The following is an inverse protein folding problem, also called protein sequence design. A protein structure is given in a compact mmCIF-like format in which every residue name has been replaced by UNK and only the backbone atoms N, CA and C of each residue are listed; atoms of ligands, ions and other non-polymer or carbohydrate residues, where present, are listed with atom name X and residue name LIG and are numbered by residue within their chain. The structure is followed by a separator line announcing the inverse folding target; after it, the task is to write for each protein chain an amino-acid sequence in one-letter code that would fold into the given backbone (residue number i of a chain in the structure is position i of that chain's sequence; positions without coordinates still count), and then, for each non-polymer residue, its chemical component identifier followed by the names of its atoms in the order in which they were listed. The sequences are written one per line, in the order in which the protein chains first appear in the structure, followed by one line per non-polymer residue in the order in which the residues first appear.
data_IF_380174977679
#
_entry.id   IF_380174977679
#
_cell.length_a   1.000
_cell.length_b   1.000
_cell.length_c   1.000
_cell.angle_alpha   90.00
_cell.angle_beta   90.00
_cell.angle_gamma   90.00
#
_symmetry.space_group_name_H-M   'P 1'
#
loop_
_entity.id
_entity.type
_entity.pdbx_description
1 polymer ?
#
# COMPACT_ATOMS: atom_id res chain seq x y z
N UNK A 1 -27.83 10.46 -20.49
CA UNK A 1 -26.65 10.56 -19.55
C UNK A 1 -26.82 10.95 -18.34
N UNK A 2 -27.56 12.95 -18.59
CA UNK A 2 -27.27 13.26 -17.01
C UNK A 2 -27.47 13.15 -15.84
N UNK A 3 -29.02 12.13 -16.13
CA UNK A 3 -30.15 11.72 -15.23
C UNK A 3 -28.53 10.11 -14.58
N UNK A 4 -27.94 9.22 -15.04
CA UNK A 4 -27.37 8.37 -14.82
C UNK A 4 -26.44 8.87 -13.83
N UNK A 5 -25.51 9.95 -14.31
CA UNK A 5 -24.67 10.72 -13.48
C UNK A 5 -24.91 10.88 -12.61
N UNK A 6 -26.09 12.16 -12.56
CA UNK A 6 -26.99 12.39 -10.96
C UNK A 6 -27.27 11.44 -10.19
N UNK A 7 -27.77 10.41 -10.98
CA UNK A 7 -27.58 9.13 -9.20
C UNK A 7 -26.70 8.44 -9.11
N UNK A 8 -25.64 8.41 -9.76
CA UNK A 8 -23.73 7.70 -9.24
C UNK A 8 -23.52 8.57 -8.20
N UNK A 9 -23.93 9.89 -8.32
CA UNK A 9 -23.60 11.03 -7.75
C UNK A 9 -24.20 11.26 -6.40
N UNK A 10 -25.55 10.96 -6.42
CA UNK A 10 -26.51 10.87 -5.15
C UNK A 10 -25.99 9.80 -4.82
N UNK A 11 -26.16 8.34 -4.75
CA UNK A 11 -25.57 6.92 -4.14
C UNK A 11 -24.32 6.97 -3.82
N UNK A 12 -23.21 8.03 -3.95
CA UNK A 12 -21.83 8.44 -3.68
C UNK A 12 -22.28 9.49 -2.31
N UNK A 13 -23.67 9.75 -1.70
CA UNK A 13 -23.54 11.12 -0.94
C UNK A 13 -24.53 10.25 0.21
N UNK A 14 -24.55 8.83 0.08
CA UNK A 14 -25.40 7.87 1.00
C UNK A 14 -24.65 7.80 2.40
N UNK A 15 -24.53 8.40 3.42
CA UNK A 15 -23.82 7.97 4.49
C UNK A 15 -24.47 6.36 4.63
N UNK A 16 -23.13 5.71 4.55
CA UNK A 16 -22.84 4.73 5.13
C UNK A 16 -22.33 4.57 6.91
N UNK A 17 -22.81 3.47 7.43
CA UNK A 17 -22.58 3.85 8.97
C UNK A 17 -21.10 3.32 8.92
N UNK A 18 -20.38 4.28 9.31
CA UNK A 18 -18.85 3.81 9.63
C UNK A 18 -18.61 3.52 10.77
N UNK A 19 -18.36 1.95 10.88
CA UNK A 19 -17.52 1.59 11.92
C UNK A 19 -15.92 1.55 12.01
N UNK A 20 -16.06 2.62 12.99
CA UNK A 20 -14.44 2.97 12.83
C UNK A 20 -13.30 1.90 13.02
N UNK A 21 -13.31 0.59 13.28
CA UNK A 21 -12.08 0.02 13.29
C UNK A 21 -11.93 -1.26 12.93
N UNK A 22 -12.62 -0.85 11.27
CA UNK A 22 -13.09 -2.12 10.13
C UNK A 22 -12.20 -2.32 9.16
N UNK A 23 -11.20 -0.61 9.07
CA UNK A 23 -10.39 -0.72 8.24
C UNK A 23 -9.29 -1.13 8.31
N UNK A 24 -8.33 -1.30 7.26
CA UNK A 24 -7.03 -2.07 7.46
C UNK A 24 -5.87 -0.96 8.41
N UNK A 25 -4.83 -1.46 8.94
CA UNK A 25 -4.40 -0.63 9.70
C UNK A 25 -2.82 -0.57 9.87
N UNK A 26 -2.46 0.69 9.72
CA UNK A 26 -0.76 1.24 9.79
C UNK A 26 -0.33 -0.22 10.39
N UNK A 27 1.15 -0.68 9.71
CA UNK A 27 2.01 -1.56 10.30
C UNK A 27 3.22 -1.72 9.79
N UNK A 28 4.34 -2.13 10.79
CA UNK A 28 5.51 -2.23 10.95
C UNK A 28 6.15 -3.31 10.88
N UNK A 29 6.88 -4.18 9.91
CA UNK A 29 7.28 -5.42 9.47
C UNK A 29 8.44 -4.79 9.66
N UNK A 30 9.82 -5.50 10.45
CA UNK A 30 10.95 -6.14 10.90
C UNK A 30 11.46 -6.68 10.12
N UNK A 31 12.36 -7.25 9.36
CA UNK A 31 13.01 -8.96 9.24
C UNK A 31 14.53 -8.81 9.52
N UNK A 32 15.26 -9.65 10.45
CA UNK A 32 16.29 -9.77 11.12
C UNK A 32 17.00 -10.65 10.44
N UNK A 33 18.23 -10.24 10.45
CA UNK A 33 19.11 -11.46 9.54
C UNK A 33 20.74 -11.56 10.52
N UNK A 34 21.54 -12.05 10.53
CA UNK A 34 22.89 -12.21 11.21
C UNK A 34 22.44 -12.59 12.71
N UNK A 35 21.52 -12.85 13.13
CA UNK A 35 21.27 -13.82 14.39
C UNK A 35 20.98 -15.73 14.63
N UNK A 36 21.79 -16.10 12.95
CA UNK A 36 21.85 -17.68 12.70
C UNK A 36 22.31 -18.10 14.06
N UNK A 37 20.97 -19.42 14.26
CA UNK A 37 21.14 -19.96 15.87
C UNK A 37 20.30 -19.60 16.69
N UNK A 38 20.35 -18.21 17.68
CA UNK A 38 20.92 -17.46 18.26
C UNK A 38 19.00 -17.03 18.88
N UNK A 39 18.86 -17.84 19.72
CA UNK A 39 16.96 -17.31 20.49
C UNK A 39 17.19 -15.56 20.85
N UNK A 40 16.31 -15.08 20.09
CA UNK A 40 16.03 -13.60 19.69
C UNK A 40 14.47 -13.03 20.33
N UNK A 41 14.71 -12.38 20.65
CA UNK A 41 13.11 -11.49 21.05
C UNK A 41 13.25 -10.23 20.96
N UNK A 42 12.42 -9.46 19.98
CA UNK A 42 12.51 -8.02 19.62
C UNK A 42 11.39 -7.06 19.97
N UNK A 43 11.28 -6.06 19.99
CA UNK A 43 10.29 -5.09 19.91
C UNK A 43 10.47 -3.45 19.43
N UNK A 44 9.63 -2.86 19.22
CA UNK A 44 9.40 -1.45 18.81
C UNK A 44 9.45 -0.62 20.54
N UNK A 45 10.39 -0.07 20.00
CA UNK A 45 10.45 1.25 21.12
C UNK A 45 9.70 2.33 21.11
N UNK A 46 8.57 2.76 21.70
CA UNK A 46 8.31 4.20 21.11
C UNK A 46 8.56 5.03 21.78
N UNK A 47 8.60 6.22 20.56
CA UNK A 47 9.12 7.64 21.24
C UNK A 47 8.59 8.46 22.10
N UNK A 48 6.88 8.13 22.52
CA UNK A 48 5.62 8.16 23.27
C UNK A 48 5.02 7.05 23.53
N UNK A 49 4.07 7.35 25.09
CA UNK A 49 2.98 6.44 25.89
C UNK A 49 2.53 7.37 26.14
N UNK A 50 1.11 6.85 26.74
CA UNK A 50 0.87 5.97 25.46
C UNK A 50 0.69 6.07 24.19
N UNK A 51 0.37 5.01 23.50
CA UNK A 51 0.41 4.90 22.01
C UNK A 51 -0.89 3.95 21.55
N UNK A 52 -1.62 4.49 20.48
CA UNK A 52 -2.89 3.58 20.51
C UNK A 52 -3.54 3.38 21.90
N UNK A 53 -3.64 2.01 21.52
CA UNK A 53 -4.29 0.68 22.62
C UNK A 53 -2.96 0.67 23.99
N UNK A 54 -1.60 1.02 23.13
CA UNK A 54 -0.41 0.30 24.20
C UNK A 54 0.41 1.69 25.21
N UNK A 55 0.91 1.24 26.59
CA UNK A 55 1.25 1.89 27.08
C UNK A 55 2.48 1.07 27.32
N UNK A 56 3.48 2.18 28.09
CA UNK A 56 4.57 1.37 29.10
C UNK A 56 3.56 0.99 30.29
N UNK A 57 4.75 0.27 30.69
CA UNK A 57 4.35 -0.55 32.29
C UNK A 57 4.55 0.89 33.13
N UNK A 58 3.61 0.49 34.17
CA UNK A 58 2.96 1.57 35.15
C UNK A 58 3.83 1.13 36.70
N UNK A 59 4.65 0.08 36.38
CA UNK A 59 5.37 -0.61 37.48
C UNK A 59 5.41 -1.37 38.60
N UNK A 60 3.90 -1.80 38.50
CA UNK A 60 3.35 -2.15 39.27
C UNK A 60 1.95 -3.26 39.76
N UNK A 61 1.91 -3.27 37.87
CA UNK A 61 0.74 -4.15 37.81
C UNK A 61 1.58 -5.07 36.54
N UNK A 62 1.01 -6.62 37.53
CA UNK A 62 1.75 -7.89 36.51
C UNK A 62 0.21 -8.03 35.19
N UNK A 63 1.20 -8.36 34.20
CA UNK A 63 0.13 -8.74 33.14
C UNK A 63 -0.23 -10.34 33.33
N UNK A 64 -1.41 -10.58 33.87
CA UNK A 64 -1.72 -11.86 34.36
C UNK A 64 -1.73 -12.79 33.09
N UNK A 65 -2.00 -12.60 31.90
CA UNK A 65 -2.27 -13.17 30.58
C UNK A 65 -0.71 -13.72 30.32
N UNK A 66 0.38 -13.44 30.60
CA UNK A 66 1.73 -14.06 30.68
C UNK A 66 1.47 -15.16 30.96
N UNK A 67 2.83 -16.26 30.58
CA UNK A 67 3.07 -17.33 31.09
C UNK A 67 4.13 -17.28 31.89
N UNK A 68 5.01 -17.73 32.88
CA UNK A 68 6.18 -17.78 33.83
C UNK A 68 7.46 -17.29 32.77
N UNK A 69 7.56 -17.79 31.75
CA UNK A 69 8.67 -17.79 30.87
C UNK A 69 8.58 -16.47 29.90
N UNK A 70 7.58 -16.36 29.28
CA UNK A 70 6.55 -14.81 29.02
C UNK A 70 7.07 -13.99 29.51
N UNK A 71 6.83 -13.80 30.97
CA UNK A 71 6.58 -12.87 31.86
C UNK A 71 8.48 -12.80 32.01
N UNK A 72 9.06 -13.45 32.36
CA UNK A 72 10.75 -13.43 32.68
C UNK A 72 11.01 -12.69 31.14
N UNK A 73 10.60 -12.95 30.46
CA UNK A 73 11.48 -12.03 28.72
C UNK A 73 10.64 -10.78 28.94
N UNK A 74 9.29 -10.52 29.23
CA UNK A 74 8.62 -9.49 29.03
C UNK A 74 9.63 -8.34 29.98
N UNK A 75 9.79 -9.16 31.72
CA UNK A 75 9.92 -7.66 32.07
C UNK A 75 11.51 -7.45 32.38
N UNK A 76 12.09 -8.40 31.55
CA UNK A 76 13.16 -7.76 30.81
C UNK A 76 13.30 -6.62 29.73
N UNK A 77 12.68 -6.60 28.77
CA UNK A 77 11.90 -5.56 28.16
C UNK A 77 11.72 -4.41 28.97
N UNK A 78 10.49 -4.62 29.87
CA UNK A 78 9.71 -3.74 30.97
C UNK A 78 10.71 -2.86 31.71
N UNK A 79 12.04 -3.67 31.85
CA UNK A 79 13.15 -3.08 32.72
C UNK A 79 13.90 -2.43 32.04
N UNK A 80 14.48 -2.70 30.60
CA UNK A 80 15.22 -1.60 29.85
C UNK A 80 15.18 -0.45 29.68
N UNK A 81 16.06 0.41 30.01
CA UNK A 81 15.91 2.24 30.46
C UNK A 81 16.37 2.55 29.47
N UNK A 82 15.99 2.95 28.07
CA UNK A 82 16.32 3.27 26.58
C UNK A 82 16.65 4.94 26.96
N UNK A 83 18.58 4.83 26.23
CA UNK A 83 19.28 6.29 26.69
C UNK A 83 18.43 7.79 26.08
N UNK A 84 17.93 7.71 24.66
CA UNK A 84 17.18 8.38 24.50
C UNK A 84 15.44 8.77 25.02
N UNK A 85 15.39 7.65 25.95
CA UNK A 85 13.84 8.02 26.39
C UNK A 85 12.60 7.33 25.93
N UNK A 86 12.92 6.09 24.57
CA UNK A 86 11.58 5.14 24.12
C UNK A 86 11.33 4.68 25.50
N UNK A 87 10.09 4.12 25.28
CA UNK A 87 9.24 3.25 25.82
C UNK A 87 9.11 2.01 25.21
N UNK A 88 9.21 0.89 25.95
CA UNK A 88 8.94 -0.38 25.50
C UNK A 88 7.03 -0.47 26.12
N UNK A 89 6.19 -0.65 25.46
CA UNK A 89 4.65 -0.71 24.72
C UNK A 89 4.36 -1.93 25.49
N UNK A 90 4.96 -2.61 25.89
CA UNK A 90 4.00 -4.11 26.64
C UNK A 90 4.46 -5.23 25.29
N UNK A 91 4.79 -5.03 24.06
CA UNK A 91 4.89 -6.38 22.96
C UNK A 91 5.71 -6.15 22.67
N UNK A 92 6.38 -7.61 22.28
CA UNK A 92 7.41 -8.31 22.38
C UNK A 92 7.16 -9.81 20.95
N UNK A 93 7.99 -9.77 20.32
CA UNK A 93 8.19 -11.28 19.28
C UNK A 93 9.30 -11.81 19.34
N UNK A 94 9.20 -13.33 19.36
CA UNK A 94 10.05 -14.18 18.81
C UNK A 94 10.62 -14.06 17.64
N UNK A 95 11.70 -13.76 17.70
CA UNK A 95 12.37 -13.74 16.17
C UNK A 95 13.25 -14.56 15.83
N UNK A 96 13.68 -15.24 14.59
CA UNK A 96 14.76 -15.99 14.23
C UNK A 96 15.34 -15.60 13.01
N UNK A 97 16.53 -16.27 12.33
CA UNK A 97 17.04 -15.57 11.41
C UNK A 97 16.67 -16.08 10.03
N UNK A 98 16.28 -14.73 9.20
CA UNK A 98 16.02 -14.24 8.40
C UNK A 98 14.06 -14.45 8.19
N UNK A 99 13.58 -14.47 9.37
CA UNK A 99 12.56 -13.97 9.83
C UNK A 99 12.55 -12.46 10.71
N UNK A 100 11.66 -12.04 10.97
CA UNK A 100 11.52 -11.28 11.68
C UNK A 100 9.96 -11.21 12.30
N UNK A 101 9.28 -9.72 12.35
CA UNK A 101 7.98 -9.86 13.47
C UNK A 101 7.11 -8.38 12.85
N UNK A 102 5.87 -8.24 12.68
CA UNK A 102 5.03 -7.46 12.45
C UNK A 102 4.02 -7.39 13.79
N UNK A 103 4.34 -5.95 14.06
CA UNK A 103 3.41 -4.92 14.71
C UNK A 103 2.74 -4.65 13.85
N UNK A 104 1.22 -4.86 14.17
CA UNK A 104 0.05 -5.17 12.64
C UNK A 104 -1.16 -4.05 13.24
N UNK A 105 -0.93 -3.51 14.34
CA UNK A 105 -1.98 -2.15 15.26
C UNK A 105 -1.40 -1.76 15.58
N UNK A 106 -1.85 -0.27 15.13
CA UNK A 106 -1.19 0.86 15.73
C UNK A 106 0.14 0.71 16.33
N UNK A 107 0.90 0.33 15.05
CA UNK A 107 2.28 0.52 15.76
C UNK A 107 2.83 1.71 15.48
N UNK A 108 4.11 2.57 16.47
CA UNK A 108 5.10 3.32 17.42
C UNK A 108 4.71 4.20 15.36
N UNK A 109 4.48 5.68 15.26
CA UNK A 109 5.37 7.01 13.93
C UNK A 109 6.74 6.77 14.54
N UNK A 110 7.06 7.11 15.33
CA UNK A 110 8.99 7.21 15.94
C UNK A 110 8.68 6.03 16.95
N UNK A 111 10.27 5.27 16.56
CA UNK A 111 10.53 4.58 17.15
C UNK A 111 11.73 3.69 17.13
N UNK A 112 12.22 2.85 17.72
CA UNK A 112 13.64 2.15 17.85
C UNK A 112 13.45 0.80 17.92
N UNK A 113 14.12 0.01 17.21
CA UNK A 113 14.27 -1.98 17.07
C UNK A 113 15.33 -2.09 18.29
N UNK A 114 14.68 -3.12 19.45
CA UNK A 114 15.58 -3.31 20.47
C UNK A 114 15.32 -5.25 20.34
N UNK A 115 16.32 -5.47 20.53
CA UNK A 115 16.48 -6.97 20.04
C UNK A 115 17.23 -7.29 21.69
N UNK A 116 16.59 -8.39 22.30
CA UNK A 116 16.89 -8.98 23.66
C UNK A 116 17.38 -10.46 23.13
N UNK A 117 19.01 -10.43 23.87
CA UNK A 117 19.44 -12.47 23.56
C UNK A 117 19.24 -13.18 24.52
N UNK A 118 18.64 -13.84 25.42
CA UNK A 118 18.23 -14.52 26.48
C UNK A 118 19.31 -15.50 26.96
N UNK A 119 20.51 -15.44 26.06
CA UNK A 119 21.41 -16.53 26.15
C UNK A 119 22.69 -15.35 26.88
N UNK A 120 22.98 -14.65 26.71
CA UNK A 120 23.89 -13.49 26.65
C UNK A 120 23.46 -12.59 27.92
N UNK A 121 21.91 -12.42 27.57
CA UNK A 121 21.95 -11.29 28.26
C UNK A 121 21.60 -9.92 27.85
N UNK A 122 22.33 -9.81 26.93
CA UNK A 122 22.57 -8.38 25.44
C UNK A 122 21.20 -8.06 25.39
N UNK A 123 21.65 -6.49 24.96
CA UNK A 123 20.57 -6.26 24.27
C UNK A 123 21.43 -5.46 23.01
N UNK A 124 20.47 -4.94 22.40
CA UNK A 124 21.03 -4.60 20.62
C UNK A 124 19.88 -3.51 20.48
N UNK A 125 20.06 -1.82 20.49
CA UNK A 125 19.02 -1.13 19.57
C UNK A 125 19.49 -0.56 18.64
N UNK A 126 18.41 -0.48 17.56
CA UNK A 126 18.55 0.63 16.80
C UNK A 126 18.81 2.29 16.94
N UNK A 127 19.51 3.13 15.62
CA UNK A 127 19.27 4.11 15.73
C UNK A 127 17.77 4.41 15.70
N UNK A 128 17.35 6.00 16.10
CA UNK A 128 15.75 5.92 16.07
C UNK A 128 14.90 6.14 14.23
N UNK A 129 14.02 5.48 14.24
CA UNK A 129 13.33 5.64 13.41
C UNK A 129 11.73 6.07 12.88
N UNK A 130 11.12 5.86 11.71
CA UNK A 130 9.61 6.88 11.83
C UNK A 130 9.36 6.00 10.33
N UNK A 131 8.11 5.69 10.63
CA UNK A 131 7.18 4.91 10.10
C UNK A 131 6.89 5.57 8.35
N UNK A 132 7.51 5.19 7.62
CA UNK A 132 7.59 5.70 6.30
C UNK A 132 6.41 5.91 5.25
N UNK A 133 5.44 5.00 4.95
CA UNK A 133 4.21 4.10 4.82
C UNK A 133 3.46 3.79 5.61
N UNK A 134 2.00 3.38 5.24
CA UNK A 134 1.35 2.68 5.57
C UNK A 134 1.79 1.49 5.98
N UNK A 135 2.53 0.80 5.16
CA UNK A 135 2.85 -0.73 5.72
C UNK A 135 4.19 -0.25 5.34
N UNK A 136 5.20 -0.39 6.54
CA UNK A 136 6.34 -0.21 6.62
C UNK A 136 7.17 -1.45 6.52
N UNK A 137 8.30 -1.64 5.77
CA UNK A 137 9.11 -2.65 5.88
C UNK A 137 10.43 -2.24 5.98
N UNK A 138 11.36 -2.82 7.30
CA UNK A 138 12.64 -2.64 7.70
C UNK A 138 13.27 -3.70 7.69
N UNK A 139 14.91 -3.75 7.18
CA UNK A 139 15.67 -4.94 7.68
C UNK A 139 16.61 -4.64 8.15
N UNK A 140 16.96 -5.79 9.17
CA UNK A 140 17.64 -5.20 10.28
C UNK A 140 18.97 -6.39 10.31
N UNK A 141 20.14 -6.36 9.69
CA UNK A 141 21.08 -6.71 9.77
C UNK A 141 21.86 -6.79 11.37
N UNK A 142 22.25 -7.83 12.02
CA UNK A 142 22.89 -7.71 13.23
C UNK A 142 24.42 -8.41 12.84
N UNK A 143 25.24 -7.91 13.30
CA UNK A 143 26.72 -8.02 13.17
C UNK A 143 27.98 -7.18 13.54
N UNK A 144 28.53 -8.19 14.57
CA UNK A 144 29.79 -7.96 15.06
C UNK A 144 29.21 -6.64 16.44
N UNK A 145 27.90 -7.26 16.94
CA UNK A 145 27.91 -6.34 18.34
C UNK A 145 26.89 -5.12 18.26
N UNK A 146 26.68 -4.89 16.83
CA UNK A 146 25.86 -4.05 16.39
C UNK A 146 25.02 -4.23 15.33
N UNK A 147 23.59 -3.00 15.13
CA UNK A 147 22.67 -3.52 14.34
C UNK A 147 22.57 -2.00 13.01
N UNK A 148 22.14 -2.49 12.26
CA UNK A 148 22.31 -2.04 10.91
C UNK A 148 20.87 -1.89 10.44
N UNK A 149 19.82 -1.32 10.63
CA UNK A 149 18.47 -1.07 10.26
C UNK A 149 18.24 -0.20 8.50
N UNK A 150 18.09 -1.15 7.77
CA UNK A 150 17.40 0.31 6.35
C UNK A 150 15.45 -0.34 5.78
N UNK A 151 15.17 0.99 5.71
CA UNK A 151 13.70 0.68 4.86
C UNK A 151 13.99 -0.43 3.59
N UNK A 152 13.19 -1.26 3.54
CA UNK A 152 13.64 -2.34 2.84
C UNK A 152 11.66 -2.66 1.84
N UNK A 153 10.90 -1.29 1.45
CA UNK A 153 10.16 -1.82 0.70
C UNK A 153 10.40 -2.33 -0.98
N UNK A 154 9.23 -3.70 -1.38
CA UNK A 154 9.32 -3.91 -2.50
C UNK A 154 8.91 -2.89 -3.36
N UNK A 155 9.38 -1.76 -3.83
CA UNK A 155 8.89 -1.03 -4.91
C UNK A 155 8.47 -1.81 -6.62
N UNK A 156 9.19 -3.25 -6.93
CA UNK A 156 9.41 -3.77 -7.92
C UNK A 156 8.10 -4.19 -7.91
N UNK A 157 7.30 -4.75 -7.00
CA UNK A 157 6.23 -5.72 -7.17
C UNK A 157 5.18 -4.88 -7.89
N UNK A 158 5.24 -3.26 -6.69
CA UNK A 158 3.76 -2.97 -7.33
C UNK A 158 4.01 -2.34 -8.74
N UNK A 159 5.00 -2.14 -9.07
CA UNK A 159 5.37 -1.22 -10.49
C UNK A 159 5.02 -2.34 -11.46
N UNK A 160 5.81 -3.59 -11.32
CA UNK A 160 5.39 -4.71 -12.45
C UNK A 160 3.84 -5.18 -12.70
N UNK A 161 3.12 -5.28 -11.58
CA UNK A 161 1.36 -5.19 -11.60
C UNK A 161 0.85 -3.58 -12.20
N UNK A 162 1.50 -2.69 -12.08
CA UNK A 162 0.59 -1.61 -12.85
C UNK A 162 1.04 -1.35 -14.26
N UNK A 163 2.45 -1.82 -14.78
CA UNK A 163 2.98 -2.39 -16.07
C UNK A 163 1.92 -3.24 -16.69
N UNK A 164 2.05 -4.72 -16.11
CA UNK A 164 1.46 -5.14 -17.17
C UNK A 164 -0.09 -4.90 -17.11
N UNK A 165 -0.83 -4.22 -15.99
CA UNK A 165 -2.06 -3.53 -16.21
C UNK A 165 -2.05 -2.59 -17.90
N UNK A 166 -1.48 -1.71 -17.46
CA UNK A 166 -1.41 -0.74 -18.69
C UNK A 166 -0.88 -1.66 -19.96
N UNK A 167 -0.47 -2.35 -20.21
CA UNK A 167 -0.07 -3.12 -21.63
C UNK A 167 -0.97 -4.41 -21.57
N UNK A 168 -2.15 -4.68 -21.08
CA UNK A 168 -3.42 -5.65 -20.86
C UNK A 168 -4.08 -4.08 -21.57
N UNK A 169 -4.33 -3.07 -20.97
CA UNK A 169 -5.44 -2.12 -21.21
C UNK A 169 -5.19 -2.12 -22.61
N UNK A 170 -3.88 -1.74 -23.09
CA UNK A 170 -3.30 -0.83 -24.25
C UNK A 170 -3.67 -1.59 -25.59
N UNK A 171 -3.51 -3.07 -25.28
CA UNK A 171 -3.73 -4.45 -26.46
C UNK A 171 -5.85 -4.43 -26.41
N UNK A 172 -6.23 -4.40 -25.25
CA UNK A 172 -7.34 -4.48 -25.17
C UNK A 172 -8.38 -3.07 -25.90
N UNK A 173 -8.08 -1.93 -26.12
CA UNK A 173 -8.18 -0.78 -26.64
C UNK A 173 -7.85 -0.84 -28.03
N UNK A 174 -6.70 -1.05 -28.09
CA UNK A 174 -6.42 -1.45 -29.56
C UNK A 174 -7.33 -2.38 -30.79
N UNK A 175 -7.27 -3.81 -29.79
CA UNK A 175 -8.57 -4.56 -30.55
C UNK A 175 -9.85 -3.83 -30.65
N UNK A 176 -10.50 -3.07 -29.67
CA UNK A 176 -11.36 -2.15 -29.57
C UNK A 176 -11.87 -1.79 -30.83
N UNK A 177 -10.31 -0.92 -30.90
CA UNK A 177 -10.24 0.37 -32.11
C UNK A 177 -10.60 -0.01 -33.44
N UNK A 178 -9.89 -1.62 -33.76
CA UNK A 178 -9.55 -2.49 -34.81
C UNK A 178 -11.33 -2.68 -34.71
N UNK A 179 -12.24 -3.40 -34.01
CA UNK A 179 -13.37 -3.84 -33.72
C UNK A 179 -14.92 -2.58 -34.34
N UNK A 180 -14.22 -1.79 -33.77
CA UNK A 180 -14.60 -0.40 -34.38
C UNK A 180 -14.67 0.26 -35.71
N UNK A 181 -13.73 0.08 -36.30
CA UNK A 181 -13.74 0.62 -37.90
C UNK A 181 -12.11 1.16 -37.68
N UNK A 182 -11.71 1.81 -36.70
CA UNK A 182 -10.11 2.78 -36.30
C UNK A 182 -9.12 1.90 -37.23
N UNK A 183 -8.58 2.04 -38.34
CA UNK A 183 -7.39 1.50 -39.02
C UNK A 183 -6.90 2.54 -39.62
N UNK A 184 -6.94 4.13 -39.05
CA UNK A 184 -5.82 4.56 -39.53
C UNK A 184 -4.41 4.98 -38.70
N UNK A 185 -3.63 4.71 -38.74
CA UNK A 185 -2.01 4.57 -38.18
C UNK A 185 -1.96 6.32 -36.87
N UNK A 186 -2.99 7.30 -37.45
CA UNK A 186 -3.22 8.46 -36.13
C UNK A 186 -4.04 8.27 -35.53
N UNK A 187 -5.56 7.50 -36.07
CA UNK A 187 -5.99 7.21 -34.69
C UNK A 187 -5.54 6.62 -34.04
N UNK A 188 -4.97 4.91 -34.52
CA UNK A 188 -4.63 4.21 -33.78
C UNK A 188 -3.73 4.68 -32.62
N UNK A 189 -2.78 5.51 -33.07
CA UNK A 189 -1.31 6.09 -32.33
C UNK A 189 -2.23 7.56 -31.08
N UNK A 190 -3.38 7.92 -31.50
CA UNK A 190 -4.19 8.67 -30.92
C UNK A 190 -4.73 7.67 -29.63
N UNK A 191 -4.90 7.16 -30.11
CA UNK A 191 -5.70 6.02 -28.42
C UNK A 191 -4.73 5.75 -28.21
N UNK A 192 -3.39 5.04 -28.55
CA UNK A 192 -2.75 4.57 -27.98
C UNK A 192 -1.97 5.06 -26.89
N UNK A 193 -1.62 6.41 -27.41
CA UNK A 193 -1.17 7.94 -26.30
C UNK A 193 -1.69 8.16 -25.39
N UNK A 194 -2.48 8.23 -25.68
CA UNK A 194 -3.71 8.58 -24.56
C UNK A 194 -4.06 7.56 -23.38
N UNK A 195 -4.02 6.41 -24.43
CA UNK A 195 -4.02 5.53 -23.16
C UNK A 195 -2.86 5.33 -22.15
N UNK A 196 -1.45 5.26 -23.09
CA UNK A 196 -0.43 5.20 -22.04
C UNK A 196 -0.39 6.45 -20.88
N UNK A 197 -0.54 7.39 -21.48
CA UNK A 197 -0.82 9.01 -20.60
C UNK A 197 -1.79 8.57 -19.48
N UNK A 198 -2.93 8.41 -19.55
CA UNK A 198 -4.08 8.20 -18.46
C UNK A 198 -4.04 6.76 -17.88
N UNK A 199 -3.41 5.69 -18.40
CA UNK A 199 -3.39 4.22 -17.71
C UNK A 199 -1.78 4.58 -16.56
N UNK A 200 -1.09 4.80 -17.09
CA UNK A 200 0.46 5.22 -16.46
C UNK A 200 0.20 6.67 -15.42
N UNK A 201 -1.05 7.76 -15.10
CA UNK A 201 -1.09 8.61 -14.02
C UNK A 201 -2.03 7.85 -13.04
N UNK A 202 -3.19 6.87 -14.33
CA UNK A 202 -4.01 6.21 -12.92
C UNK A 202 -2.93 5.62 -11.67
N UNK A 203 -2.23 4.35 -12.61
CA UNK A 203 -1.43 3.54 -11.66
C UNK A 203 -0.45 4.33 -10.79
N UNK A 204 0.30 5.15 -11.25
CA UNK A 204 1.03 6.16 -10.41
C UNK A 204 0.05 6.32 -9.18
N UNK A 205 -0.86 7.07 -9.41
CA UNK A 205 -1.90 7.73 -8.61
C UNK A 205 -2.24 6.43 -7.53
N UNK A 206 -2.79 5.69 -8.24
CA UNK A 206 -3.42 4.28 -7.19
C UNK A 206 -1.73 3.92 -6.19
N UNK A 207 -0.61 3.83 -6.73
CA UNK A 207 0.21 3.65 -5.99
C UNK A 207 0.70 4.04 -5.09
N UNK A 208 0.46 5.64 -4.93
CA UNK A 208 0.87 6.50 -4.22
C UNK A 208 -0.12 6.46 -3.09
N UNK A 209 -1.21 6.55 -3.85
CA UNK A 209 -2.47 6.15 -2.61
C UNK A 209 -2.33 4.72 -1.69
N UNK A 210 -1.84 3.90 -1.94
CA UNK A 210 -1.69 2.27 -1.45
C UNK A 210 -0.83 2.58 -0.56
N UNK A 211 0.12 3.22 -1.32
CA UNK A 211 1.62 3.73 -0.27
C UNK A 211 1.44 4.54 0.84
N UNK A 212 0.59 5.49 1.05
CA UNK A 212 0.36 6.67 2.36
C UNK A 212 -1.18 6.08 3.02
N UNK A 213 -2.30 5.83 2.25
CA UNK A 213 -3.47 5.69 2.83
C UNK A 213 -3.79 4.10 3.05
N UNK A 214 -3.05 2.80 2.48
CA UNK A 214 -3.72 1.58 3.05
C UNK A 214 -4.49 1.13 1.95
N UNK A 215 -4.56 -0.60 1.59
CA UNK A 215 -5.09 -0.91 0.40
C UNK A 215 -6.48 -0.73 0.30
N UNK A 216 -7.09 0.15 1.50
CA UNK A 216 -9.13 0.65 1.17
C UNK A 216 -8.90 1.27 0.47
N UNK A 217 -7.99 2.53 0.75
CA UNK A 217 -8.23 3.41 -0.36
C UNK A 217 -7.84 3.43 -1.75
N UNK A 218 -6.80 2.51 -1.83
CA UNK A 218 -6.80 1.75 -2.80
C UNK A 218 -8.42 2.03 -3.67
N UNK A 219 -9.28 0.95 -3.71
CA UNK A 219 -10.36 0.43 -4.00
C UNK A 219 -11.89 1.82 -3.84
N UNK A 220 -11.57 2.53 -3.29
CA UNK A 220 -11.97 3.72 -3.10
C UNK A 220 -11.57 4.82 -4.50
N UNK A 221 -10.47 5.08 -4.04
CA UNK A 221 -10.31 6.04 -5.56
C UNK A 221 -9.46 5.32 -6.86
N UNK A 222 -9.57 4.15 -6.79
CA UNK A 222 -9.28 3.15 -8.19
C UNK A 222 -11.12 3.63 -8.69
N UNK A 223 -12.16 3.69 -8.58
CA UNK A 223 -13.70 4.11 -8.80
C UNK A 223 -13.79 5.41 -9.56
N UNK A 224 -12.52 6.30 -8.32
CA UNK A 224 -13.08 7.77 -8.47
C UNK A 224 -12.17 7.92 -10.17
N UNK A 225 -11.16 7.33 -9.99
CA UNK A 225 -9.74 7.76 -10.70
C UNK A 225 -9.69 6.93 -12.27
N UNK A 226 -10.58 5.95 -12.74
CA UNK A 226 -10.83 5.06 -13.28
C UNK A 226 -12.68 6.28 -14.38
N UNK A 227 -13.52 6.57 -13.25
CA UNK A 227 -14.44 7.47 -14.02
C UNK A 227 -13.98 9.04 -14.63
N UNK A 228 -12.60 9.59 -13.77
CA UNK A 228 -11.76 10.80 -14.75
C UNK A 228 -11.39 10.13 -15.82
N UNK A 229 -10.26 9.01 -15.64
CA UNK A 229 -9.86 8.78 -17.11
C UNK A 229 -10.69 8.71 -18.15
N UNK A 230 -12.21 7.63 -17.88
CA UNK A 230 -13.26 7.44 -18.87
C UNK A 230 -13.67 9.06 -19.75
N UNK A 231 -13.82 10.12 -18.36
CA UNK A 231 -14.09 11.12 -18.77
C UNK A 231 -13.01 11.96 -19.82
N UNK A 232 -11.97 11.87 -19.37
CA UNK A 232 -10.61 13.09 -20.06
C UNK A 232 -10.43 11.67 -21.34
N UNK A 233 -10.67 10.64 -21.54
CA UNK A 233 -10.76 9.98 -22.78
C UNK A 233 -11.32 10.21 -23.82
N UNK A 234 -12.60 10.27 -23.19
CA UNK A 234 -14.06 10.36 -24.18
C UNK A 234 -13.64 11.96 -24.52
N UNK A 235 -13.62 12.87 -24.08
CA UNK A 235 -13.13 14.62 -24.49
C UNK A 235 -12.11 14.25 -25.03
N UNK A 236 -10.87 13.40 -24.81
CA UNK A 236 -9.92 13.89 -25.53
C UNK A 236 -9.92 13.19 -27.34
N UNK A 237 -10.89 11.95 -27.22
CA UNK A 237 -11.12 10.94 -28.58
C UNK A 237 -12.31 12.11 -29.42
N UNK A 238 -13.44 12.46 -28.71
CA UNK A 238 -14.27 13.44 -29.33
C UNK A 238 -13.81 15.01 -29.99
N UNK A 239 -12.58 15.26 -29.48
CA UNK A 239 -12.18 16.63 -29.65
C UNK A 239 -11.30 16.50 -31.24
N UNK A 240 -10.44 15.05 -30.47
CA UNK A 240 -8.92 15.10 -31.66
C UNK A 240 -9.58 13.95 -33.12
N UNK A 241 -10.18 13.04 -32.99
CA UNK A 241 -10.43 12.20 -33.81
C UNK A 241 -10.62 12.57 -35.36
N UNK A 242 -11.09 13.98 -35.24
CA UNK A 242 -11.81 14.29 -36.79
C UNK A 242 -10.56 14.86 -36.98
N UNK A 243 -9.43 15.51 -36.41
CA UNK A 243 -7.99 15.42 -36.93
C UNK A 243 -6.96 14.64 -37.06
N UNK A 244 -7.43 13.23 -37.17
CA UNK A 244 -6.65 12.19 -37.26
C UNK A 244 -7.41 10.91 -38.00
N UNK A 245 -8.55 11.49 -38.79
CA UNK A 245 -9.05 10.60 -39.71
C UNK A 245 -8.84 11.68 -41.45
N UNK A 246 -8.95 10.87 -42.12
CA UNK A 246 -9.05 10.97 -43.44
C UNK A 246 -10.39 11.38 -44.20
N UNK A 247 -11.40 10.39 -43.06
CA UNK A 247 -12.93 10.72 -43.98
C UNK A 247 -14.05 11.13 -42.61
N UNK A 248 -14.92 11.72 -42.84
CA UNK A 248 -15.86 12.36 -42.10
C UNK A 248 -16.57 11.47 -41.20
N UNK A 249 -15.72 11.74 -40.02
CA UNK A 249 -16.01 10.27 -38.80
C UNK A 249 -17.73 10.61 -38.31
N UNK A 250 -18.51 9.44 -37.98
CA UNK A 250 -20.11 9.68 -37.48
C UNK A 250 -20.02 10.01 -36.37
N UNK A 251 -21.08 10.96 -36.03
CA UNK A 251 -21.23 11.60 -34.72
C UNK A 251 -21.22 10.69 -34.10
N UNK A 252 -20.91 10.48 -32.24
CA UNK A 252 -20.95 9.57 -31.73
C UNK A 252 -19.83 7.98 -31.35
N UNK A 253 -19.66 7.97 -32.76
CA UNK A 253 -18.76 6.54 -32.77
C UNK A 253 -17.37 6.35 -32.21
N UNK A 254 -17.03 8.13 -32.12
CA UNK A 254 -15.59 8.02 -30.83
C UNK A 254 -16.20 8.13 -29.23
N UNK A 255 -17.12 8.32 -29.15
CA UNK A 255 -17.93 8.27 -27.54
C UNK A 255 -18.70 6.93 -27.09
N UNK A 256 -18.87 6.55 -28.20
CA UNK A 256 -19.43 5.11 -27.95
C UNK A 256 -17.85 4.44 -28.04
N UNK A 257 -16.96 4.14 -28.85
CA UNK A 257 -16.14 3.67 -28.69
C UNK A 257 -15.45 3.90 -27.15
N UNK A 258 -14.73 5.42 -26.70
CA UNK A 258 -14.23 5.58 -25.48
C UNK A 258 -15.26 4.92 -23.90
N UNK A 259 -16.37 4.90 -24.16
CA UNK A 259 -17.16 4.06 -23.10
C UNK A 259 -17.19 2.57 -23.10
N UNK A 260 -17.08 1.86 -24.29
CA UNK A 260 -16.86 0.12 -24.54
C UNK A 260 -15.14 0.61 -24.00
N UNK A 261 -14.41 0.81 -24.38
CA UNK A 261 -13.17 0.54 -23.85
C UNK A 261 -12.99 0.64 -22.63
N UNK A 262 -13.40 2.08 -21.82
CA UNK A 262 -12.90 2.12 -20.76
C UNK A 262 -13.66 1.43 -19.63
N UNK A 263 -15.00 0.55 -19.94
CA UNK A 263 -15.88 -0.51 -19.27
C UNK A 263 -14.91 -1.34 -19.40
N UNK A 264 -14.59 -2.00 -20.44
CA UNK A 264 -13.64 -2.99 -20.14
C UNK A 264 -12.45 -3.23 -19.89
N UNK A 265 -11.90 -2.08 -19.91
CA UNK A 265 -10.34 -1.86 -19.39
C UNK A 265 -10.39 -2.28 -17.99
N UNK A 266 -11.26 -0.86 -17.19
CA UNK A 266 -12.23 -0.73 -15.91
C UNK A 266 -12.47 -2.35 -15.36
N UNK A 267 -13.18 -2.92 -15.87
CA UNK A 267 -13.29 -4.70 -15.54
C UNK A 267 -12.29 -5.39 -15.32
N UNK A 268 -11.64 -5.39 -16.56
CA UNK A 268 -10.04 -5.99 -16.30
C UNK A 268 -9.23 -5.93 -15.39
N UNK A 269 -8.69 -4.30 -15.15
CA UNK A 269 -8.31 -3.26 -14.17
C UNK A 269 -8.84 -4.26 -12.56
N UNK A 270 -10.04 -4.13 -12.39
CA UNK A 270 -10.77 -4.91 -11.12
C UNK A 270 -10.65 -6.62 -10.94
N UNK A 271 -10.13 -7.06 -12.43
CA UNK A 271 -10.21 -8.58 -12.15
C UNK A 271 -8.70 -8.95 -12.03
N UNK A 272 -7.42 -7.88 -12.26
CA UNK A 272 -6.22 -7.97 -11.92
C UNK A 272 -5.50 -7.80 -11.14
N UNK A 273 -6.32 -6.61 -9.95
CA UNK A 273 -6.26 -6.10 -8.61
C UNK A 273 -6.98 -7.37 -7.86
N UNK A 274 -7.34 -7.98 -7.89
CA UNK A 274 -7.71 -9.70 -7.13
C UNK A 274 -6.74 -10.63 -7.75
N UNK A 275 -6.10 -10.73 -8.26
CA UNK A 275 -4.76 -11.55 -8.08
C UNK A 275 -3.67 -11.37 -6.95
N UNK A 276 -3.49 -12.60 -6.66
CA UNK A 276 -2.56 -12.65 -5.72
C UNK A 276 -0.87 -11.55 -6.32
#
# INVERSE_FOLDING_TARGET
MRGLLCCLLLAMLLPLPARADIGPKPSTTVTISGISGEKAYATLLSGESPWGPYQAWDGYSRNERLTEEEYEIWQKFARYEDPDGFYFLQEYWYCTDAQGFTWGYHPPDVFKILLYFPETGAFLTSGVLERYAFESYFHCAVSGGGMQVRASYDYSRGLSRAALRAALTILLEAGLALLFGYRENRQLLLFAGTNLITQGLLYISLYLITYWKGPWAFWFWFAVLELAVFTLEAAVYSLLIGRCSRERQPPGRACRYALVANLLSCGLGMALSRLP
#
